data_IF_649214902230
#
_entry.id   IF_649214902230
#
_cell.length_a   1.000
_cell.length_b   1.000
_cell.length_c   1.000
_cell.angle_alpha   90.00
_cell.angle_beta   90.00
_cell.angle_gamma   90.00
#
_symmetry.space_group_name_H-M   'P 1'
#
loop_
_entity.id
_entity.type
_entity.pdbx_description
1 polymer ?
#
# COMPACT_ATOMS: atom_id res chain seq x y z
N UNK A 1 -6.44 45.04 16.99
CA UNK A 1 -7.25 43.50 17.66
C UNK A 1 -6.14 42.99 16.30
N UNK A 2 -4.34 42.57 16.27
CA UNK A 2 -3.77 42.10 15.58
C UNK A 2 -4.14 40.47 15.80
N UNK A 3 -4.54 40.00 14.27
CA UNK A 3 -4.64 38.63 13.99
C UNK A 3 -3.64 37.96 14.38
N UNK A 4 -3.45 36.95 15.30
CA UNK A 4 -2.82 36.10 15.79
C UNK A 4 -2.59 34.85 14.55
N UNK A 5 -1.87 34.82 13.96
CA UNK A 5 -1.08 33.90 13.15
C UNK A 5 -1.50 32.65 13.23
N UNK A 6 -2.49 31.81 12.32
CA UNK A 6 -2.56 30.42 12.74
C UNK A 6 -1.32 29.36 12.24
N UNK A 7 -0.13 30.07 12.34
CA UNK A 7 0.77 29.25 11.76
C UNK A 7 1.60 28.43 14.01
N UNK A 8 1.42 29.98 14.41
CA UNK A 8 1.92 29.89 16.12
C UNK A 8 1.21 28.50 16.93
N UNK A 9 0.03 27.63 16.62
CA UNK A 9 -1.06 26.74 16.89
C UNK A 9 0.19 25.56 16.34
N UNK A 10 0.55 25.51 15.12
CA UNK A 10 1.12 23.86 14.59
C UNK A 10 2.62 23.52 15.28
N UNK A 11 2.09 22.78 16.19
CA UNK A 11 3.46 21.93 16.66
C UNK A 11 4.40 21.08 15.60
N UNK A 12 5.26 20.32 16.64
CA UNK A 12 6.35 19.75 16.11
C UNK A 12 5.87 19.16 14.60
N UNK A 13 6.38 19.03 13.61
CA UNK A 13 6.96 18.36 12.26
C UNK A 13 7.47 17.17 12.26
N UNK A 14 7.53 16.44 11.67
CA UNK A 14 8.00 14.96 11.19
C UNK A 14 8.47 14.89 10.22
N UNK A 15 9.47 13.82 9.53
CA UNK A 15 9.93 13.70 8.43
C UNK A 15 9.86 12.33 8.29
N UNK A 16 9.63 11.81 7.08
CA UNK A 16 9.64 10.34 6.52
C UNK A 16 10.77 9.73 6.53
N UNK A 17 11.60 8.91 7.04
CA UNK A 17 12.43 8.25 6.28
C UNK A 17 12.65 7.51 5.84
N UNK A 18 11.70 6.70 5.02
CA UNK A 18 11.59 5.76 3.81
C UNK A 18 11.53 6.81 2.41
N UNK A 19 11.37 8.28 2.45
CA UNK A 19 11.87 9.18 1.90
C UNK A 19 12.42 10.00 1.11
N UNK A 20 12.62 10.67 2.40
CA UNK A 20 13.21 12.32 3.33
C UNK A 20 12.51 13.73 3.00
N UNK A 21 11.17 13.18 2.02
CA UNK A 21 10.85 14.07 1.18
C UNK A 21 9.26 14.99 1.87
N UNK A 22 8.68 13.55 2.41
CA UNK A 22 7.42 13.73 2.73
C UNK A 22 7.45 14.18 4.75
N UNK A 23 7.11 15.56 5.00
CA UNK A 23 7.15 15.89 6.01
C UNK A 23 5.71 16.53 6.57
N UNK A 24 5.39 16.76 7.87
CA UNK A 24 3.86 17.36 8.15
C UNK A 24 3.73 16.92 9.69
N UNK A 25 2.17 16.79 10.02
CA UNK A 25 1.96 16.26 11.44
C UNK A 25 2.40 14.82 11.14
N UNK A 26 2.74 14.27 12.28
CA UNK A 26 3.24 12.89 12.45
C UNK A 26 2.11 12.03 12.07
N UNK A 27 0.77 12.63 12.30
CA UNK A 27 -0.74 11.35 11.76
C UNK A 27 -0.29 11.21 10.41
N UNK A 28 0.00 12.38 9.49
CA UNK A 28 0.07 12.38 8.20
C UNK A 28 0.97 11.71 7.28
N UNK A 29 2.39 12.38 8.43
CA UNK A 29 4.01 11.36 7.90
C UNK A 29 3.39 9.94 7.91
N UNK A 30 2.97 9.36 9.36
CA UNK A 30 2.64 7.75 9.61
C UNK A 30 2.03 6.81 8.45
N UNK A 31 0.66 7.85 8.06
CA UNK A 31 -0.05 7.47 7.20
C UNK A 31 0.73 7.51 5.65
N UNK A 32 1.05 8.18 5.45
CA UNK A 32 2.17 8.35 3.94
C UNK A 32 3.30 6.72 4.28
N UNK A 33 4.06 6.85 5.55
CA UNK A 33 4.60 6.02 5.60
C UNK A 33 4.18 4.31 5.54
N UNK A 34 3.05 3.75 5.36
CA UNK A 34 2.03 2.79 5.63
C UNK A 34 1.80 2.82 4.33
N UNK A 35 1.07 3.51 3.68
CA UNK A 35 1.15 3.65 2.48
C UNK A 35 2.19 3.08 1.42
N UNK A 36 3.23 3.85 0.99
CA UNK A 36 4.43 3.46 0.46
C UNK A 36 5.91 2.96 1.09
N UNK A 37 5.63 2.61 2.11
CA UNK A 37 6.64 2.19 2.71
C UNK A 37 6.42 0.54 3.18
N UNK A 38 5.13 0.74 4.28
CA UNK A 38 5.09 -0.68 4.49
C UNK A 38 4.58 -1.93 3.26
N UNK A 39 4.94 -3.20 4.07
CA UNK A 39 4.06 -4.11 3.26
C UNK A 39 2.39 -4.38 3.63
N UNK A 40 1.59 -5.10 3.02
CA UNK A 40 0.39 -4.94 3.42
C UNK A 40 0.39 -6.08 4.79
N UNK A 41 1.17 -6.67 4.68
CA UNK A 41 1.04 -7.97 6.19
C UNK A 41 1.79 -7.03 7.35
N UNK A 42 2.27 -6.13 7.16
CA UNK A 42 2.96 -5.04 8.04
C UNK A 42 1.92 -4.03 9.10
N UNK A 43 0.86 -3.48 7.58
CA UNK A 43 0.07 -2.82 8.16
C UNK A 43 -0.61 -3.69 9.63
N UNK A 44 -1.28 -2.14 10.22
CA UNK A 44 -2.11 -2.46 11.91
C UNK A 44 -4.06 -3.08 11.12
N UNK A 45 -4.59 -2.55 10.08
CA UNK A 45 -5.54 -3.22 9.19
C UNK A 45 -5.76 -3.08 7.98
N UNK A 46 -6.12 -3.59 7.13
CA UNK A 46 -6.23 -4.16 6.06
C UNK A 46 -7.41 -4.14 5.19
N UNK A 47 -7.60 -3.88 4.22
CA UNK A 47 -9.24 -4.39 3.38
C UNK A 47 -8.69 -5.47 2.45
N UNK A 48 -9.40 -6.62 2.99
CA UNK A 48 -9.25 -8.35 1.63
C UNK A 48 -9.61 -7.69 0.16
N UNK A 49 -10.85 -6.93 0.51
CA UNK A 49 -11.05 -6.69 -1.17
C UNK A 49 -10.16 -5.60 -2.23
N UNK A 50 -9.51 -4.67 -1.62
CA UNK A 50 -8.60 -3.70 -2.27
C UNK A 50 -7.69 -3.50 -2.29
N UNK A 51 -7.30 -3.90 -0.89
CA UNK A 51 -5.57 -3.45 -0.12
C UNK A 51 -5.56 -2.43 0.45
N UNK A 52 -7.24 -1.76 0.57
CA UNK A 52 -6.92 -0.93 1.73
C UNK A 52 -6.30 -0.04 2.93
N UNK A 53 -5.42 -0.19 2.87
CA UNK A 53 -4.54 0.29 4.58
C UNK A 53 -4.86 1.23 5.14
N UNK A 54 -5.40 1.14 6.70
CA UNK A 54 -5.62 1.96 7.48
C UNK A 54 -5.01 2.12 9.04
N UNK A 55 -4.75 2.80 9.55
CA UNK A 55 -4.20 2.71 10.78
C UNK A 55 -5.13 2.10 11.83
N UNK A 56 -6.15 2.62 11.75
CA UNK A 56 -7.27 1.78 12.50
C UNK A 56 -7.95 1.33 12.44
N UNK A 57 -8.56 0.22 12.85
CA UNK A 57 -10.03 -0.33 12.13
C UNK A 57 -11.27 0.60 11.82
N UNK A 58 -11.34 1.82 12.57
CA UNK A 58 -12.86 2.41 12.51
C UNK A 58 -12.54 3.10 10.46
N UNK A 59 -11.14 3.30 9.87
CA UNK A 59 -10.76 3.71 9.03
C UNK A 59 -11.22 2.54 7.65
N UNK A 60 -10.64 1.81 8.17
CA UNK A 60 -11.05 0.13 7.49
C UNK A 60 -12.69 0.29 7.13
N UNK A 61 -13.01 -0.07 8.27
CA UNK A 61 -14.49 -0.38 8.23
C UNK A 61 -15.27 1.43 7.25
N UNK A 62 -14.89 2.33 7.46
CA UNK A 62 -15.39 3.13 6.95
C UNK A 62 -15.14 3.02 5.64
N UNK A 63 -14.51 2.71 5.00
CA UNK A 63 -13.97 2.36 3.56
C UNK A 63 -14.43 1.42 3.25
N UNK A 64 -14.90 0.48 4.12
CA UNK A 64 -15.31 -0.89 3.72
C UNK A 64 -17.01 -0.55 2.95
N UNK A 65 -17.70 0.07 4.34
CA UNK A 65 -19.24 0.27 4.08
C UNK A 65 -19.26 1.79 2.58
N UNK A 66 -18.36 2.81 2.68
CA UNK A 66 -18.33 3.91 1.76
C UNK A 66 -17.83 3.65 0.35
N UNK A 67 -16.87 2.53 -0.10
CA UNK A 67 -16.14 2.56 -1.31
C UNK A 67 -17.65 1.13 -1.96
N UNK A 68 -17.60 2.22 -2.76
CA UNK A 68 -18.59 1.52 -4.34
C UNK A 68 -18.34 0.20 -4.91
N UNK A 69 -16.84 0.55 -4.97
CA UNK A 69 -16.68 -1.66 -5.47
C UNK A 69 -17.20 -2.92 -4.43
N UNK A 70 -17.35 -2.31 -3.31
CA UNK A 70 -17.38 -2.96 -1.99
C UNK A 70 -18.89 -2.91 -1.86
N UNK A 71 -19.44 -1.73 -2.23
CA UNK A 71 -21.19 -2.19 -1.76
C UNK A 71 -22.04 -3.01 -3.38
N UNK A 72 -21.11 -2.59 -4.43
CA UNK A 72 -21.71 -3.65 -5.59
C UNK A 72 -21.41 -4.99 -5.41
N UNK A 73 -20.08 -5.26 -4.39
CA UNK A 73 -19.90 -6.45 -4.24
C UNK A 73 -20.71 -7.18 -3.28
N UNK A 74 -21.28 -6.56 -2.66
CA UNK A 74 -22.30 -6.81 -1.34
C UNK A 74 -23.82 -7.44 -1.77
N UNK A 75 -23.92 -6.06 -3.05
CA UNK A 75 -25.46 -6.01 -3.48
C UNK A 75 -25.37 -7.47 -4.50
N UNK A 76 -24.45 -7.76 -4.94
CA UNK A 76 -24.01 -9.25 -6.19
C UNK A 76 -24.06 -10.73 -4.46
N UNK A 77 -23.49 -10.27 -3.67
CA UNK A 77 -23.71 -11.18 -2.55
C UNK A 77 -25.27 -11.42 -2.51
N UNK A 78 -26.05 -10.43 -1.92
CA UNK A 78 -27.40 -10.45 -1.59
C UNK A 78 -27.95 -11.07 -2.52
N UNK A 79 -27.92 -10.92 -3.95
CA UNK A 79 -28.40 -11.57 -4.84
C UNK A 79 -28.28 -13.01 -5.23
N UNK A 80 -27.14 -13.51 -4.51
CA UNK A 80 -26.38 -15.24 -4.42
C UNK A 80 -27.18 -15.58 -3.07
N UNK A 81 -28.11 -14.86 -2.57
CA UNK A 81 -28.58 -15.21 -1.23
C UNK A 81 -27.97 -15.29 -0.20
N UNK A 82 -26.33 -14.67 0.04
CA UNK A 82 -25.65 -14.74 0.77
C UNK A 82 -26.12 -13.11 1.90
N UNK A 83 -26.00 -13.11 2.78
CA UNK A 83 -26.11 -12.25 3.82
C UNK A 83 -25.04 -11.05 3.95
N UNK A 84 -25.60 -10.04 3.96
CA UNK A 84 -24.96 -8.85 3.96
C UNK A 84 -23.80 -8.23 4.95
N UNK A 85 -24.32 -8.97 6.19
CA UNK A 85 -23.09 -9.52 7.56
C UNK A 85 -21.84 -9.47 7.50
N UNK A 86 -21.33 -9.97 6.20
CA UNK A 86 -20.35 -10.77 5.94
C UNK A 86 -19.42 -8.94 5.42
N UNK A 87 -19.71 -7.84 5.60
CA UNK A 87 -18.54 -6.94 5.07
C UNK A 87 -17.82 -6.61 6.22
N UNK A 88 -17.91 -7.28 7.58
CA UNK A 88 -17.41 -6.90 8.48
C UNK A 88 -15.92 -8.17 7.92
N UNK A 89 -16.13 -9.29 8.06
CA UNK A 89 -15.33 -10.15 6.79
C UNK A 89 -13.80 -9.46 6.00
N UNK A 90 -13.66 -8.45 5.65
CA UNK A 90 -13.33 -8.09 4.86
C UNK A 90 -11.87 -6.92 5.38
N UNK A 91 -12.73 -6.39 6.97
CA UNK A 91 -11.39 -6.04 7.60
C UNK A 91 -10.54 -7.06 8.30
N UNK A 92 -9.29 -6.60 7.80
CA UNK A 92 -8.00 -8.00 8.69
C UNK A 92 -7.33 -7.10 9.48
N UNK A 93 -7.03 -7.46 10.41
CA UNK A 93 -6.35 -7.25 11.34
C UNK A 93 -4.52 -8.21 11.49
N UNK A 94 -3.63 -7.34 11.32
CA UNK A 94 -2.26 -8.15 11.52
C UNK A 94 -2.19 -8.55 12.77
N UNK A 95 -1.41 -9.42 13.72
CA UNK A 95 -1.27 -9.84 14.72
C UNK A 95 -0.25 -9.51 14.97
N UNK A 96 0.81 -9.15 14.22
CA UNK A 96 1.92 -8.00 14.76
C UNK A 96 2.07 -7.30 13.64
N UNK A 97 1.47 -5.74 13.93
CA UNK A 97 1.49 -4.93 12.55
C UNK A 97 2.77 -4.16 12.91
N UNK A 98 3.83 -3.70 12.23
CA UNK A 98 4.99 -2.72 12.46
C UNK A 98 4.33 -1.76 13.08
N UNK A 99 5.48 -1.68 14.16
CA UNK A 99 5.11 -0.29 15.31
C UNK A 99 5.83 0.85 14.82
N UNK A 100 5.50 1.88 14.30
CA UNK A 100 6.49 3.04 13.63
C UNK A 100 6.71 3.89 14.56
N UNK A 101 8.15 3.40 14.73
CA UNK A 101 9.40 4.31 15.35
C UNK A 101 9.92 5.38 14.70
N UNK A 102 10.61 6.26 15.79
CA UNK A 102 11.65 7.18 15.19
C UNK A 102 12.42 6.62 13.75
N UNK A 103 12.61 5.79 13.92
CA UNK A 103 13.52 4.94 12.31
C UNK A 103 13.00 5.41 11.75
N UNK A 104 11.44 5.41 11.48
CA UNK A 104 10.84 5.33 10.62
C UNK A 104 10.10 6.79 10.02
N UNK A 105 9.27 7.55 11.25
CA UNK A 105 9.11 8.72 11.38
C UNK A 105 10.07 9.52 12.18
N UNK A 106 11.19 10.57 12.01
CA UNK A 106 11.46 10.89 12.76
C UNK A 106 10.93 12.11 13.36
N UNK A 107 10.81 13.04 13.93
CA UNK A 107 10.56 14.21 15.15
C UNK A 107 11.82 15.07 14.31
N UNK A 108 11.09 16.49 13.91
CA UNK A 108 12.11 17.40 13.24
C UNK A 108 12.23 18.26 14.93
N UNK A 109 12.89 18.96 14.22
CA UNK A 109 13.48 20.48 15.76
C UNK A 109 12.44 21.65 15.39
N UNK A 110 12.34 22.18 16.43
CA UNK A 110 11.43 23.24 16.72
C UNK A 110 11.89 23.92 15.19
N UNK A 111 12.77 24.63 15.06
CA UNK A 111 12.97 25.39 14.08
C UNK A 111 12.91 24.64 12.80
N UNK A 112 13.39 23.86 12.48
CA UNK A 112 12.89 22.88 11.05
C UNK A 112 11.60 22.79 10.90
N UNK A 113 10.62 22.37 12.23
CA UNK A 113 9.30 22.62 12.07
C UNK A 113 8.83 24.07 11.56
N UNK A 114 9.17 25.19 12.55
CA UNK A 114 8.93 26.40 12.37
C UNK A 114 8.40 27.05 10.94
N UNK A 115 10.05 26.36 9.96
CA UNK A 115 10.41 26.75 8.76
C UNK A 115 8.89 26.21 8.03
N UNK A 116 9.57 24.81 8.04
CA UNK A 116 7.57 24.04 7.18
C UNK A 116 6.57 24.68 7.54
N UNK A 117 6.23 25.08 8.17
CA UNK A 117 4.81 25.94 8.15
C UNK A 117 5.20 27.06 8.29
N UNK A 118 6.04 27.87 7.93
CA UNK A 118 6.28 28.98 7.02
C UNK A 118 6.07 29.14 5.67
N UNK A 119 6.84 28.24 5.21
CA UNK A 119 6.81 27.66 4.21
C UNK A 119 5.57 27.26 3.31
N UNK A 120 4.87 26.54 3.84
CA UNK A 120 3.51 26.54 3.56
C UNK A 120 3.19 27.44 3.68
N UNK A 121 2.79 28.50 4.77
CA UNK A 121 1.78 29.91 4.41
C UNK A 121 1.93 30.45 3.79
N UNK A 122 3.07 30.72 3.32
CA UNK A 122 3.79 31.42 2.08
C UNK A 122 3.29 30.98 0.88
N UNK A 123 3.32 30.08 0.45
CA UNK A 123 2.80 29.11 -0.47
C UNK A 123 1.11 29.10 -0.79
N UNK A 124 0.21 29.27 0.22
CA UNK A 124 -0.90 28.99 0.30
C UNK A 124 -1.19 30.76 0.09
N UNK A 125 -0.67 31.59 0.47
CA UNK A 125 -0.78 33.38 -0.35
C UNK A 125 -0.12 33.40 -1.39
N UNK A 126 0.69 33.19 -1.83
CA UNK A 126 1.19 33.36 -3.59
C UNK A 126 0.13 32.48 -3.98
N UNK A 127 -0.57 31.39 -3.95
CA UNK A 127 -1.62 30.43 -4.85
C UNK A 127 -3.02 30.78 -4.24
N UNK A 128 -3.51 31.75 -4.81
CA UNK A 128 -4.28 32.39 -4.79
C UNK A 128 -5.68 31.62 -4.49
N UNK A 129 -6.49 31.23 -3.52
CA UNK A 129 -7.68 31.16 -3.21
C UNK A 129 -8.52 29.68 -4.63
N UNK A 130 -7.89 28.92 -5.00
CA UNK A 130 -9.23 28.19 -5.64
C UNK A 130 -9.65 27.43 -4.82
N UNK A 131 -10.94 27.23 -4.97
CA UNK A 131 -11.94 26.22 -3.91
C UNK A 131 -11.91 25.13 -3.47
N UNK A 132 -12.34 24.45 -3.00
CA UNK A 132 -13.38 22.90 -2.35
C UNK A 132 -12.30 22.06 -2.84
N UNK A 133 -12.35 21.39 -1.50
CA UNK A 133 -11.87 19.58 -1.19
C UNK A 133 -11.39 18.70 -1.63
N UNK A 134 -10.26 19.03 -2.40
CA UNK A 134 -9.57 18.05 -3.09
C UNK A 134 -8.25 17.74 -2.32
N UNK A 135 -8.00 16.86 -1.68
CA UNK A 135 -6.95 16.32 -0.47
C UNK A 135 -5.45 16.77 -1.83
N UNK A 136 -5.46 17.47 -2.59
CA UNK A 136 -4.29 17.74 -3.42
C UNK A 136 -2.76 17.89 -2.56
N UNK A 137 -2.46 17.28 -2.20
CA UNK A 137 -1.07 16.72 -1.67
C UNK A 137 -0.35 16.49 -2.92
N UNK A 138 0.78 17.78 -3.62
CA UNK A 138 1.35 18.11 -4.42
C UNK A 138 1.92 16.93 -4.90
N UNK A 139 1.65 16.51 -5.44
CA UNK A 139 2.68 15.48 -7.04
C UNK A 139 3.05 16.49 -7.43
N UNK A 140 4.46 16.70 -7.80
CA UNK A 140 5.29 17.20 -9.25
C UNK A 140 6.26 16.72 -8.91
N UNK A 141 6.72 15.66 -9.60
CA UNK A 141 7.78 15.15 -10.86
C UNK A 141 9.35 14.68 -9.56
N UNK A 142 9.19 14.04 -9.81
CA UNK A 142 10.23 12.68 -9.91
C UNK A 142 9.85 12.31 -11.43
N UNK A 143 10.63 12.44 -12.76
CA UNK A 143 10.59 11.98 -13.44
C UNK A 143 11.17 9.94 -13.44
N UNK A 144 9.98 9.50 -12.61
CA UNK A 144 10.09 7.86 -12.65
C UNK A 144 10.03 7.04 -13.98
N UNK A 145 11.15 6.48 -14.64
CA UNK A 145 10.89 5.69 -15.51
C UNK A 145 9.58 4.51 -15.92
N UNK A 146 8.59 4.81 -16.59
CA UNK A 146 7.66 4.02 -17.21
C UNK A 146 7.77 2.69 -16.36
N UNK A 147 6.78 2.16 -15.65
CA UNK A 147 7.15 0.97 -15.02
C UNK A 147 6.71 -0.39 -15.30
N UNK A 148 6.25 -0.18 -17.09
CA UNK A 148 6.09 -0.85 -17.90
C UNK A 148 7.22 -1.19 -18.73
N UNK A 149 8.42 -1.51 -18.78
CA UNK A 149 9.64 -1.44 -19.59
C UNK A 149 10.77 -2.69 -18.69
N UNK A 150 10.31 -2.48 -17.63
CA UNK A 150 11.58 -3.82 -17.23
C UNK A 150 10.53 -4.94 -17.45
N UNK A 151 10.91 -5.64 -18.63
CA UNK A 151 10.52 -6.87 -18.59
C UNK A 151 11.87 -7.56 -17.92
N UNK A 152 11.98 -8.35 -16.78
CA UNK A 152 13.13 -8.92 -16.59
C UNK A 152 13.49 -9.45 -17.76
N UNK A 153 15.34 -9.54 -17.70
CA UNK A 153 15.51 -10.30 -19.04
C UNK A 153 15.23 -11.99 -18.13
N UNK A 154 14.70 -12.91 -18.61
CA UNK A 154 14.46 -14.73 -18.39
C UNK A 154 15.89 -15.00 -17.86
N UNK A 155 16.71 -14.75 -16.65
CA UNK A 155 17.43 -15.66 -16.20
C UNK A 155 17.40 -17.02 -16.56
N UNK A 156 18.02 -17.21 -17.86
CA UNK A 156 18.67 -18.36 -18.09
C UNK A 156 19.16 -18.97 -16.41
N UNK A 157 18.48 -19.47 -16.37
CA UNK A 157 18.39 -21.15 -15.49
C UNK A 157 19.24 -22.04 -16.46
N UNK A 158 20.43 -22.49 -15.64
CA UNK A 158 21.38 -23.46 -16.21
C UNK A 158 20.29 -24.89 -15.95
N UNK A 159 19.35 -25.19 -16.68
CA UNK A 159 18.93 -26.24 -16.74
C UNK A 159 19.22 -27.39 -15.71
N UNK A 160 18.83 -27.85 -14.69
CA UNK A 160 18.93 -28.85 -13.83
C UNK A 160 18.96 -30.39 -14.98
N UNK A 161 20.64 -30.61 -15.08
CA UNK A 161 20.23 -31.81 -16.15
C UNK A 161 19.40 -32.83 -14.63
N UNK A 162 18.52 -33.56 -15.20
CA UNK A 162 17.71 -34.59 -15.04
C UNK A 162 18.27 -35.39 -15.53
N UNK A 163 18.87 -36.55 -14.79
CA UNK A 163 19.45 -37.68 -15.35
C UNK A 163 17.97 -38.12 -15.75
N UNK A 164 18.38 -39.09 -17.28
CA UNK A 164 16.76 -39.75 -17.89
C UNK A 164 16.44 -41.05 -17.23
N UNK A 165 15.34 -40.93 -17.20
CA UNK A 165 14.63 -41.88 -16.39
C UNK A 165 15.06 -43.39 -17.14
N UNK A 166 15.70 -44.01 -16.19
CA UNK A 166 15.78 -45.24 -16.81
C UNK A 166 14.49 -46.16 -16.98
N UNK A 167 14.24 -46.57 -18.01
CA UNK A 167 13.09 -47.06 -18.07
C UNK A 167 13.52 -49.06 -18.29
N UNK A 168 12.42 -49.68 -17.45
CA UNK A 168 12.72 -51.03 -17.39
C UNK A 168 12.29 -51.50 -18.78
N UNK A 169 13.34 -52.64 -19.38
CA UNK A 169 13.07 -53.23 -20.46
C UNK A 169 12.24 -53.66 -20.24
N UNK A 170 11.11 -53.57 -21.21
CA UNK A 170 9.66 -54.70 -21.38
C UNK A 170 10.51 -55.57 -22.16
N UNK A 171 9.56 -56.74 -21.47
CA UNK A 171 10.53 -57.94 -22.81
C UNK A 171 9.56 -58.58 -23.87
N UNK A 172 10.23 -58.14 -24.96
CA UNK A 172 9.43 -58.67 -26.49
C UNK A 172 8.14 -59.72 -26.04
N UNK A 173 7.09 -59.82 -26.62
CA UNK A 173 6.04 -61.30 -26.78
C UNK A 173 7.14 -62.09 -27.94
N UNK A 174 7.64 -63.23 -27.39
CA UNK A 174 8.56 -64.41 -28.36
C UNK A 174 6.92 -64.85 -29.14
N UNK A 175 7.21 -64.07 -30.52
CA UNK A 175 6.34 -64.92 -31.58
C UNK A 175 6.51 -65.85 -31.40
N UNK A 176 5.23 -67.56 -31.24
CA UNK A 176 5.43 -68.57 -31.29
C UNK A 176 4.76 -68.88 -32.72
N UNK A 177 5.17 -68.63 -33.90
CA UNK A 177 4.48 -68.90 -35.05
C UNK A 177 5.90 -69.47 -36.19
N UNK A 178 5.94 -70.67 -35.55
CA UNK A 178 6.17 -71.47 -37.09
C UNK A 178 6.03 -73.04 -36.57
N UNK A 179 4.26 -73.35 -37.16
CA UNK A 179 4.69 -74.53 -36.83
C UNK A 179 5.27 -75.28 -38.49
N UNK A 180 6.22 -76.38 -38.19
CA UNK A 180 5.35 -77.76 -38.82
C UNK A 180 6.67 -78.58 -38.28
#
# INVERSE_FOLDING_TARGET
MEGRGKNEKRGFAYQCQGCHKYEGEKRYVEAHYYKYHAALDSVPFYCSLCHFMGKTEREVLRHTKGHRPHKLAEENLILQGKKAEDILKYVHNNEDPLQLTELHVKKLTWEESQQIWMNRAKKSNEEGSTTAGDNLWVQTEAVGPDPLTIIPEPLMEDEPVVPAPILPEIPLPINTDNAK
#
